data_IF_260531294448
#
_entry.id   IF_260531294448
#
_cell.length_a   1.000
_cell.length_b   1.000
_cell.length_c   1.000
_cell.angle_alpha   90.00
_cell.angle_beta   90.00
_cell.angle_gamma   90.00
#
_symmetry.space_group_name_H-M   'P 1'
#
loop_
_entity.id
_entity.type
_entity.pdbx_description
1 polymer ?
#
# COMPACT_ATOMS: atom_id res chain seq x y z
N UNK A 1 -6.96 -3.11 1.53
CA UNK A 1 -6.87 -1.70 0.95
C UNK A 1 -7.49 -0.93 0.61
N UNK A 2 -8.72 -1.34 -0.39
CA UNK A 2 -10.10 -0.28 -0.86
C UNK A 2 -10.39 0.64 0.11
N UNK A 3 -11.00 0.02 0.66
CA UNK A 3 -11.77 0.52 2.29
C UNK A 3 -11.31 1.64 2.86
N UNK A 4 -9.49 1.69 3.47
CA UNK A 4 -8.81 2.16 3.56
C UNK A 4 -8.66 3.59 3.39
N UNK A 5 -8.58 2.95 1.81
CA UNK A 5 -8.40 4.35 0.62
C UNK A 5 -9.54 5.04 0.58
N UNK A 6 -10.87 4.40 0.62
CA UNK A 6 -11.95 5.44 0.37
C UNK A 6 -12.03 6.63 1.81
N UNK A 7 -12.32 6.07 2.64
CA UNK A 7 -12.48 6.20 4.12
C UNK A 7 -11.26 7.37 4.50
N UNK A 8 -9.93 7.11 3.65
CA UNK A 8 -8.73 8.25 4.31
C UNK A 8 -9.08 9.60 2.84
N UNK A 9 -9.62 9.35 1.97
CA UNK A 9 -10.26 10.39 0.38
C UNK A 9 -11.37 11.21 1.20
N UNK A 10 -12.26 10.26 1.95
CA UNK A 10 -13.55 10.72 2.72
C UNK A 10 -13.37 12.09 3.55
N UNK A 11 -12.32 11.40 4.52
CA UNK A 11 -11.61 12.50 5.44
C UNK A 11 -10.92 13.72 5.01
N UNK A 12 -9.82 13.36 3.74
CA UNK A 12 -9.88 14.29 3.34
C UNK A 12 -9.90 15.39 2.58
N UNK A 13 -11.55 14.44 2.05
CA UNK A 13 -12.27 15.61 1.16
C UNK A 13 -13.27 16.83 2.14
N UNK A 14 -13.91 16.24 3.35
CA UNK A 14 -14.52 16.58 4.42
C UNK A 14 -13.58 17.77 5.48
N UNK A 15 -12.05 17.62 5.25
CA UNK A 15 -11.20 18.40 5.84
C UNK A 15 -10.91 19.82 5.00
N UNK A 16 -10.55 19.36 3.54
CA UNK A 16 -10.55 20.70 2.33
C UNK A 16 -11.95 21.57 2.49
N UNK A 17 -12.53 20.79 2.57
CA UNK A 17 -13.69 21.66 2.55
C UNK A 17 -14.11 22.34 3.98
N UNK A 18 -13.95 21.72 4.74
CA UNK A 18 -14.29 22.06 6.00
C UNK A 18 -13.29 23.52 6.73
N UNK A 19 -12.19 23.26 6.48
CA UNK A 19 -11.25 24.35 7.22
C UNK A 19 -11.48 25.62 6.29
N UNK A 20 -11.50 25.76 5.07
CA UNK A 20 -11.69 27.24 4.61
C UNK A 20 -13.17 27.11 4.53
N UNK A 21 -14.30 26.68 4.82
CA UNK A 21 -15.74 27.26 5.04
C UNK A 21 -15.91 27.53 6.50
N UNK A 22 -14.85 27.68 7.14
CA UNK A 22 -14.75 28.39 8.83
C UNK A 22 -15.02 29.75 8.63
N UNK A 23 -14.14 30.43 7.28
CA UNK A 23 -13.84 31.83 7.10
C UNK A 23 -14.85 32.34 6.53
N UNK A 24 -15.22 31.52 5.08
CA UNK A 24 -16.51 32.05 4.36
C UNK A 24 -16.62 30.66 3.59
N UNK A 25 -18.08 30.65 2.83
CA UNK A 25 -18.44 29.49 1.52
C UNK A 25 -17.90 29.43 0.96
N UNK A 26 -17.64 31.11 0.30
CA UNK A 26 -17.09 31.81 -1.26
C UNK A 26 -15.82 30.87 -0.78
N UNK A 27 -14.77 31.12 0.22
CA UNK A 27 -13.35 31.25 0.16
C UNK A 27 -13.48 29.16 0.24
N UNK A 28 -14.01 28.67 0.30
CA UNK A 28 -14.03 27.15 0.40
C UNK A 28 -14.13 26.81 -1.28
N UNK A 29 -15.27 27.22 -2.07
CA UNK A 29 -15.41 27.01 -3.18
C UNK A 29 -14.25 27.25 -3.82
N UNK A 30 -13.37 28.73 -3.90
CA UNK A 30 -12.44 29.17 -4.77
C UNK A 30 -11.45 28.71 -4.43
N UNK A 31 -11.19 27.92 -2.77
CA UNK A 31 -9.59 26.84 -2.51
C UNK A 31 -10.17 25.86 -3.31
N UNK A 32 -11.20 24.72 -3.35
CA UNK A 32 -11.37 23.77 -4.35
C UNK A 32 -11.59 24.00 -5.70
N UNK A 33 -11.62 24.90 -6.15
CA UNK A 33 -11.21 25.53 -7.70
C UNK A 33 -9.80 25.75 -8.32
N UNK A 34 -9.56 26.56 -7.48
CA UNK A 34 -7.64 26.90 -7.19
C UNK A 34 -7.50 25.66 -6.89
N UNK A 35 -7.26 24.44 -6.36
CA UNK A 35 -6.55 23.00 -6.32
C UNK A 35 -7.46 22.06 -7.60
N UNK A 36 -8.54 22.38 -8.12
CA UNK A 36 -8.84 21.79 -9.46
C UNK A 36 -8.00 21.98 -9.95
N UNK A 37 -7.89 23.61 -10.68
CA UNK A 37 -7.14 23.95 -11.76
C UNK A 37 -5.98 24.06 -11.39
N UNK A 38 -4.97 23.97 -10.54
CA UNK A 38 -3.68 23.65 -10.28
C UNK A 38 -3.72 22.26 -10.75
N UNK A 39 -4.38 21.49 -10.22
CA UNK A 39 -4.34 19.85 -10.83
C UNK A 39 -4.33 19.61 -12.59
N UNK A 40 -5.04 20.17 -12.44
CA UNK A 40 -5.51 20.21 -14.29
C UNK A 40 -3.89 20.87 -14.78
N UNK A 41 -3.65 21.68 -14.82
CA UNK A 41 -2.14 22.52 -14.97
C UNK A 41 -1.29 21.50 -15.19
N UNK A 42 -1.18 20.87 -13.84
CA UNK A 42 0.05 20.07 -13.47
C UNK A 42 -0.28 18.91 -14.52
N UNK A 43 -1.20 18.82 -14.58
CA UNK A 43 -1.37 17.47 -15.68
C UNK A 43 -1.19 17.49 -16.94
N UNK A 44 -2.19 18.29 -17.77
CA UNK A 44 -1.90 18.97 -18.89
C UNK A 44 -0.80 19.92 -19.28
N UNK A 45 0.10 20.45 -18.31
CA UNK A 45 1.17 21.29 -19.08
C UNK A 45 2.80 20.46 -18.39
N UNK A 46 2.55 20.34 -17.18
CA UNK A 46 3.82 19.67 -16.21
C UNK A 46 4.30 17.99 -16.49
N UNK A 47 3.35 17.22 -16.83
CA UNK A 47 3.21 15.89 -17.50
C UNK A 47 3.74 15.64 -18.38
N UNK A 48 3.47 16.35 -19.47
CA UNK A 48 4.00 16.46 -20.91
C UNK A 48 5.40 16.86 -20.92
N UNK A 49 5.24 18.36 -20.14
CA UNK A 49 7.25 18.23 -19.97
C UNK A 49 7.65 17.66 -19.53
N UNK A 50 7.60 17.14 -18.13
CA UNK A 50 8.50 16.28 -17.32
C UNK A 50 8.80 14.78 -19.00
N UNK A 51 7.77 14.08 -19.44
CA UNK A 51 7.85 13.14 -20.42
C UNK A 51 8.85 13.53 -21.26
N UNK A 52 8.88 14.72 -21.67
CA UNK A 52 9.93 15.34 -23.10
C UNK A 52 11.28 15.22 -21.95
N UNK A 53 11.42 16.27 -21.36
CA UNK A 53 12.63 15.96 -20.77
C UNK A 53 13.28 14.63 -20.03
N UNK A 54 12.84 13.63 -19.60
CA UNK A 54 12.98 12.21 -19.32
C UNK A 54 12.93 11.36 -20.59
N UNK A 55 12.58 11.51 -21.75
CA UNK A 55 12.99 11.02 -23.44
C UNK A 55 14.46 11.66 -23.70
N UNK A 56 14.57 13.04 -23.50
CA UNK A 56 16.03 13.69 -23.75
C UNK A 56 17.09 13.04 -22.61
N UNK A 57 16.54 13.02 -21.90
CA UNK A 57 18.23 12.46 -21.35
C UNK A 57 18.14 11.11 -20.57
N UNK A 58 17.00 10.05 -20.82
CA UNK A 58 17.17 8.61 -20.77
C UNK A 58 18.54 8.26 -22.01
N UNK A 59 19.65 8.59 -22.74
CA UNK A 59 20.68 8.14 -23.37
C UNK A 59 22.14 7.79 -22.38
N UNK A 60 21.86 8.46 -21.23
CA UNK A 60 23.21 8.40 -20.33
C UNK A 60 23.11 7.62 -19.04
N UNK A 61 23.26 6.35 -18.81
CA UNK A 61 22.86 5.70 -17.35
C UNK A 61 23.78 6.00 -16.23
N UNK A 62 24.21 7.28 -16.27
CA UNK A 62 24.72 7.51 -15.26
C UNK A 62 24.70 8.61 -13.78
N UNK A 63 23.77 8.95 -14.14
CA UNK A 63 22.75 10.27 -12.95
C UNK A 63 22.06 10.14 -12.01
N UNK A 64 21.99 8.76 -10.97
CA UNK A 64 21.33 8.26 -10.44
C UNK A 64 20.64 9.46 -9.07
N UNK A 65 22.00 10.41 -9.00
CA UNK A 65 21.65 10.87 -7.31
C UNK A 65 21.62 12.36 -7.99
N UNK A 66 21.49 12.89 -8.98
CA UNK A 66 20.79 13.83 -9.73
C UNK A 66 19.35 13.99 -10.08
N UNK A 67 18.91 12.71 -10.32
CA UNK A 67 16.84 12.41 -10.13
C UNK A 67 16.74 12.70 -8.47
N UNK A 68 17.61 12.08 -8.06
CA UNK A 68 17.27 12.07 -5.97
C UNK A 68 17.11 13.57 -5.81
N UNK A 69 17.86 14.57 -6.41
CA UNK A 69 18.19 15.65 -5.80
C UNK A 69 16.62 16.30 -6.91
N UNK A 70 16.40 15.95 -8.09
CA UNK A 70 15.41 16.75 -8.59
C UNK A 70 14.11 16.04 -8.31
N UNK A 71 13.72 14.93 -8.00
CA UNK A 71 12.59 14.55 -7.11
C UNK A 71 12.37 15.27 -5.88
N UNK A 72 13.33 15.65 -4.76
CA UNK A 72 13.01 16.20 -3.61
C UNK A 72 12.41 17.62 -3.97
N UNK A 73 13.31 18.43 -4.87
CA UNK A 73 13.10 19.44 -5.07
C UNK A 73 12.09 20.12 -5.46
N UNK A 74 11.20 19.07 -6.71
CA UNK A 74 10.54 19.51 -7.26
C UNK A 74 9.12 19.08 -6.13
N UNK A 75 9.31 17.98 -5.17
CA UNK A 75 8.14 17.74 -4.26
C UNK A 75 8.14 18.91 -3.74
N UNK A 76 9.54 19.42 -2.79
CA UNK A 76 9.07 20.80 -2.29
C UNK A 76 8.34 22.11 -2.92
N UNK A 77 8.94 22.40 -4.30
CA UNK A 77 8.06 22.95 -5.26
C UNK A 77 6.74 23.18 -5.39
N UNK A 78 6.16 21.93 -5.78
CA UNK A 78 4.60 21.58 -5.82
C UNK A 78 3.91 21.75 -4.29
N UNK A 79 4.81 21.01 -3.36
CA UNK A 79 3.98 21.50 -1.99
C UNK A 79 4.01 22.91 -1.75
N UNK A 80 5.07 23.80 -2.15
CA UNK A 80 4.98 25.49 -1.89
C UNK A 80 4.21 25.77 -2.30
N UNK A 81 4.16 25.12 -3.91
CA UNK A 81 3.06 26.14 -4.86
C UNK A 81 1.08 26.03 -4.50
N UNK A 82 1.06 24.32 -4.20
CA UNK A 82 -0.44 24.00 -3.18
C UNK A 82 -0.45 25.01 -1.98
N UNK A 83 0.63 25.13 -1.05
CA UNK A 83 0.37 25.94 0.00
C UNK A 83 -0.20 27.35 0.00
N UNK A 84 0.72 28.10 -1.04
CA UNK A 84 0.06 29.30 -1.73
C UNK A 84 -1.15 29.69 -2.34
N UNK A 85 -1.23 28.63 -2.94
CA UNK A 85 -3.01 28.76 -3.21
C UNK A 85 -3.95 28.39 -1.80
N UNK A 86 -2.99 28.17 -1.05
CA UNK A 86 -4.25 28.21 0.31
C UNK A 86 -5.00 26.64 0.52
N UNK A 87 -3.98 25.81 0.22
CA UNK A 87 -4.21 24.52 -0.04
C UNK A 87 -3.75 23.65 0.94
N UNK A 88 -3.45 22.40 1.54
CA UNK A 88 -2.61 21.73 2.28
C UNK A 88 -1.29 21.53 1.35
N UNK A 89 -0.19 21.14 2.11
CA UNK A 89 1.19 20.87 1.14
C UNK A 89 1.47 19.72 1.03
N UNK A 90 0.67 18.87 1.48
CA UNK A 90 0.60 17.31 1.10
C UNK A 90 0.00 17.41 0.01
N UNK A 91 -1.16 18.18 -0.33
CA UNK A 91 -2.33 17.68 -1.59
C UNK A 91 -0.92 18.16 -3.09
N UNK A 92 0.25 18.83 -2.67
CA UNK A 92 0.99 19.31 -3.73
C UNK A 92 1.95 18.03 -4.18
N UNK A 93 2.36 17.70 -2.93
CA UNK A 93 3.59 16.10 -3.24
C UNK A 93 2.41 15.20 -3.69
N UNK A 94 1.61 15.30 -3.76
CA UNK A 94 0.32 13.88 -3.87
C UNK A 94 0.59 14.46 -5.32
N UNK A 95 -0.46 15.12 -5.97
CA UNK A 95 -0.54 15.56 -7.30
C UNK A 95 0.82 15.49 -8.01
N UNK A 96 2.18 15.93 -7.47
CA UNK A 96 3.29 15.54 -8.10
C UNK A 96 3.89 14.32 -8.50
N UNK A 97 3.44 13.08 -7.26
CA UNK A 97 3.41 12.02 -7.43
C UNK A 97 2.67 10.96 -8.13
N UNK A 98 1.11 12.14 -8.82
CA UNK A 98 0.19 11.27 -9.68
C UNK A 98 0.92 11.61 -11.03
N UNK A 99 1.89 12.87 -11.01
CA UNK A 99 2.13 13.26 -12.36
C UNK A 99 3.45 12.21 -12.70
N UNK A 100 4.20 11.84 -12.06
CA UNK A 100 5.30 10.92 -11.73
C UNK A 100 5.51 9.96 -12.92
N UNK A 101 5.83 9.85 -14.20
CA UNK A 101 5.26 8.58 -14.76
C UNK A 101 6.60 7.28 -13.98
N UNK A 102 5.59 6.01 -14.46
CA UNK A 102 5.93 4.97 -14.07
C UNK A 102 7.43 4.77 -14.89
N UNK A 103 7.76 5.52 -16.27
CA UNK A 103 9.25 5.59 -16.64
C UNK A 103 10.21 5.95 -15.91
N UNK A 104 10.21 7.10 -15.60
CA UNK A 104 10.97 7.74 -14.67
C UNK A 104 11.15 6.85 -13.33
N UNK A 105 10.35 6.31 -12.33
CA UNK A 105 10.25 5.76 -11.61
C UNK A 105 11.19 4.35 -12.13
N UNK A 106 11.35 3.95 -13.08
CA UNK A 106 12.04 2.69 -13.31
C UNK A 106 13.49 3.32 -13.90
N UNK A 107 13.53 4.41 -14.24
CA UNK A 107 14.88 4.82 -14.02
C UNK A 107 15.60 5.28 -12.71
N UNK A 108 14.92 5.81 -12.22
CA UNK A 108 15.57 6.25 -10.40
C UNK A 108 14.70 4.87 -9.68
N UNK A 109 15.37 4.00 -9.98
CA UNK A 109 15.26 2.22 -9.31
C UNK A 109 14.44 2.93 -7.93
N UNK A 110 12.82 2.55 -7.58
CA UNK A 110 12.30 3.30 -6.77
C UNK A 110 12.80 2.77 -5.94
N UNK A 111 13.77 1.48 -5.43
CA UNK A 111 14.29 1.04 -4.19
C UNK A 111 14.80 1.74 -3.50
N UNK A 112 15.80 2.38 -4.20
CA UNK A 112 16.77 3.57 -4.12
C UNK A 112 16.29 4.73 -3.16
N UNK A 113 15.09 5.42 -3.59
CA UNK A 113 14.46 6.52 -3.23
C UNK A 113 13.51 5.93 -1.69
N UNK A 114 13.14 4.71 -1.85
CA UNK A 114 12.36 4.25 -0.59
C UNK A 114 13.32 3.90 0.45
N UNK A 115 14.11 3.48 0.34
CA UNK A 115 15.64 3.48 1.07
C UNK A 115 16.10 4.40 1.84
N UNK A 116 15.94 5.92 1.05
CA UNK A 116 16.65 7.04 1.50
C UNK A 116 15.13 7.22 2.45
N UNK A 117 13.91 7.19 1.86
CA UNK A 117 12.77 7.99 2.71
C UNK A 117 12.85 6.84 3.73
N UNK A 118 12.65 5.59 4.04
CA UNK A 118 12.61 4.69 5.27
C UNK A 118 13.92 4.88 5.98
N UNK A 119 15.19 5.23 5.55
CA UNK A 119 16.12 4.89 6.52
C UNK A 119 16.12 6.40 6.76
N UNK A 120 16.31 7.07 6.44
CA UNK A 120 16.79 9.06 6.89
C UNK A 120 15.04 9.93 6.97
N UNK A 121 14.31 9.76 6.07
CA UNK A 121 13.21 11.24 6.37
C UNK A 121 12.17 10.53 7.42
N UNK A 122 11.99 9.09 7.48
CA UNK A 122 11.10 8.47 8.17
C UNK A 122 11.27 8.40 9.92
N UNK A 123 12.61 7.99 9.99
CA UNK A 123 13.01 8.25 11.54
C UNK A 123 13.30 9.65 12.16
N UNK A 124 13.72 10.57 10.85
CA UNK A 124 13.32 12.14 11.38
C UNK A 124 12.15 12.66 11.99
N UNK A 125 11.14 12.36 10.69
CA UNK A 125 9.66 13.20 11.07
C UNK A 125 9.75 12.28 12.36
N UNK A 126 9.61 11.14 12.76
CA UNK A 126 9.08 10.66 14.45
C UNK A 126 10.18 11.09 15.19
N UNK A 127 11.24 11.27 14.93
CA UNK A 127 12.01 12.25 15.94
C UNK A 127 11.27 13.51 16.29
N UNK A 128 10.64 14.29 15.40
CA UNK A 128 10.22 15.51 15.41
C UNK A 128 9.25 15.56 16.35
N UNK A 129 8.51 14.15 15.26
CA UNK A 129 6.57 14.41 16.08
C UNK A 129 6.54 14.03 17.77
N UNK A 130 7.71 12.96 18.37
CA UNK A 130 8.15 12.54 19.70
C UNK A 130 8.59 13.32 20.14
N UNK A 131 9.61 14.74 19.92
CA UNK A 131 9.90 15.90 20.76
C UNK A 131 8.79 17.06 21.02
N UNK A 132 7.64 16.83 20.30
CA UNK A 132 6.98 18.01 20.63
C UNK A 132 5.44 17.22 21.13
N UNK A 133 6.06 16.41 22.19
CA UNK A 133 4.94 15.05 22.63
C UNK A 133 5.26 15.72 23.88
N UNK A 134 4.43 16.52 24.52
CA UNK A 134 4.37 16.56 26.19
C UNK A 134 3.64 16.05 27.33
N UNK A 135 3.84 15.19 27.24
CA UNK A 135 3.04 13.94 27.65
C UNK A 135 3.23 14.16 29.34
N UNK A 136 4.14 14.65 29.87
CA UNK A 136 3.91 15.21 30.74
C UNK A 136 3.18 15.86 31.73
N UNK A 137 2.41 16.86 30.75
CA UNK A 137 1.70 17.76 31.16
C UNK A 137 0.47 17.46 31.31
N UNK A 138 -0.47 16.27 30.68
CA UNK A 138 -1.64 16.16 30.82
C UNK A 138 -2.08 15.55 32.31
N UNK A 139 -3.13 16.53 32.55
CA UNK A 139 -3.75 15.78 34.18
C UNK A 139 -4.62 14.91 34.16
N UNK A 140 -5.27 14.32 33.06
CA UNK A 140 -5.98 13.61 33.08
C UNK A 140 -6.32 12.13 32.15
N UNK A 141 -5.45 11.28 32.17
CA UNK A 141 -4.96 10.46 31.46
C UNK A 141 -5.77 9.42 31.38
N UNK A 142 -6.82 9.19 32.83
CA UNK A 142 -7.97 8.15 32.53
C UNK A 142 -9.14 8.63 31.93
N UNK A 143 -9.38 9.97 32.11
CA UNK A 143 -10.69 9.80 30.65
C UNK A 143 -9.93 9.97 29.57
N UNK A 144 -8.64 10.53 29.07
CA UNK A 144 -8.11 10.10 28.04
C UNK A 144 -8.31 8.61 27.52
N UNK A 145 -7.92 8.13 28.41
CA UNK A 145 -7.54 6.25 27.79
C UNK A 145 -8.87 6.20 27.60
N UNK A 146 -10.29 6.43 28.57
CA UNK A 146 -11.30 5.77 28.43
C UNK A 146 -12.05 6.09 27.23
N UNK A 147 -12.04 7.57 26.42
CA UNK A 147 -12.30 8.13 25.59
C UNK A 147 -11.70 7.24 24.44
N UNK A 148 -10.51 7.36 24.37
CA UNK A 148 -9.54 6.25 22.98
C UNK A 148 -10.35 5.01 23.37
N UNK A 149 -10.43 4.14 23.83
CA UNK A 149 -11.51 2.65 24.41
C UNK A 149 -12.74 2.65 23.55
N UNK A 150 -13.74 3.91 24.19
CA UNK A 150 -14.91 4.25 23.71
C UNK A 150 -14.96 4.11 22.29
N UNK A 151 -14.41 5.15 21.79
CA UNK A 151 -14.00 5.23 20.54
C UNK A 151 -13.34 4.40 19.31
N UNK A 152 -12.50 3.37 19.77
CA UNK A 152 -12.23 2.26 19.27
C UNK A 152 -13.33 1.39 19.33
N UNK A 153 -14.00 1.21 20.27
CA UNK A 153 -15.06 0.26 20.70
C UNK A 153 -15.94 0.77 19.39
N UNK A 154 -16.40 1.48 19.59
CA UNK A 154 -17.73 2.34 19.17
C UNK A 154 -17.28 2.17 17.56
N UNK A 155 -16.08 2.09 16.33
CA UNK A 155 -15.65 1.66 15.31
C UNK A 155 -15.76 0.22 15.10
N UNK A 156 -15.25 -0.22 16.26
CA UNK A 156 -15.00 -1.77 16.15
C UNK A 156 -16.48 -2.46 15.66
N UNK A 157 -17.56 -2.08 16.88
CA UNK A 157 -18.85 -2.39 17.01
C UNK A 157 -19.80 -2.07 15.45
N UNK A 158 -19.07 -0.77 15.09
CA UNK A 158 -19.91 -0.49 13.39
C UNK A 158 -19.71 -1.09 12.65
N UNK A 159 -18.62 -1.35 12.41
CA UNK A 159 -17.70 -2.52 10.85
C UNK A 159 -18.14 -3.69 11.17
N UNK A 160 -18.53 -3.75 12.59
CA UNK A 160 -19.10 -5.54 12.67
C UNK A 160 -20.47 -5.82 12.19
N UNK A 161 -20.99 -4.90 12.60
CA UNK A 161 -22.63 -4.61 12.70
C UNK A 161 -22.81 -4.50 11.07
N UNK A 162 -22.44 -4.02 10.71
CA UNK A 162 -22.37 -4.09 8.82
C UNK A 162 -21.48 -4.92 8.30
N UNK A 163 -20.71 -5.59 8.62
CA UNK A 163 -20.02 -6.79 7.89
C UNK A 163 -21.25 -7.83 8.24
N UNK A 164 -21.81 -7.69 9.52
CA UNK A 164 -22.72 -9.07 9.81
C UNK A 164 -24.13 -9.28 8.88
N UNK A 165 -24.10 -7.43 8.50
CA UNK A 165 -25.23 -7.50 7.30
C UNK A 165 -25.24 -8.08 6.07
N UNK A 166 -23.63 -8.00 5.78
CA UNK A 166 -23.07 -8.43 4.82
C UNK A 166 -22.85 -9.38 4.52
N UNK A 167 -23.28 -10.36 5.51
CA UNK A 167 -23.13 -11.91 6.26
C UNK A 167 -21.80 -12.26 5.77
N UNK A 168 -20.92 -11.71 6.20
CA UNK A 168 -19.34 -12.06 6.27
C UNK A 168 -19.55 -12.73 7.72
N UNK A 169 -18.27 -13.94 7.90
CA UNK A 169 -18.50 -14.95 8.98
C UNK A 169 -17.46 -13.63 10.30
N UNK A 170 -18.26 -13.93 11.25
CA UNK A 170 -17.82 -13.00 12.76
C UNK A 170 -16.62 -12.77 13.18
N UNK A 171 -15.75 -13.99 12.33
CA UNK A 171 -14.03 -13.83 12.74
C UNK A 171 -13.74 -12.88 11.73
N UNK A 172 -13.77 -12.69 10.30
CA UNK A 172 -13.23 -11.78 9.77
C UNK A 172 -14.25 -10.59 9.43
N UNK A 173 -15.02 -10.50 10.30
CA UNK A 173 -15.84 -9.32 10.83
C UNK A 173 -15.22 -8.32 11.66
N UNK A 174 -14.79 -9.32 12.50
CA UNK A 174 -14.37 -8.69 13.97
C UNK A 174 -12.86 -8.28 13.29
N UNK A 175 -11.92 -8.78 12.98
CA UNK A 175 -10.81 -8.80 12.28
C UNK A 175 -10.83 -7.58 11.26
N UNK A 176 -11.66 -7.14 10.66
CA UNK A 176 -11.91 -6.09 10.00
C UNK A 176 -12.17 -5.10 10.42
N UNK A 177 -12.81 -5.20 11.38
CA UNK A 177 -13.42 -3.64 12.22
C UNK A 177 -12.13 -3.44 12.99
N UNK A 178 -11.27 -4.38 13.91
CA UNK A 178 -9.93 -4.07 14.54
C UNK A 178 -8.71 -3.44 12.90
N UNK A 179 -8.54 -3.70 12.29
CA UNK A 179 -7.75 -3.85 11.23
C UNK A 179 -8.66 -1.83 10.61
N UNK A 180 -9.58 -2.21 10.64
CA UNK A 180 -9.87 -0.58 10.62
C UNK A 180 -9.43 1.08 11.31
N UNK A 181 -9.11 0.50 12.65
CA UNK A 181 -8.28 1.05 13.56
C UNK A 181 -6.75 1.42 13.30
N UNK A 182 -5.82 1.10 12.38
CA UNK A 182 -4.90 1.45 11.80
C UNK A 182 -5.18 2.55 11.02
N UNK A 183 -4.26 3.71 11.77
CA UNK A 183 -4.00 4.81 11.06
C UNK A 183 -2.75 4.98 10.39
N UNK A 184 -2.26 5.24 8.94
CA UNK A 184 -0.77 5.79 8.88
C UNK A 184 -0.47 6.99 8.61
N UNK A 185 0.60 6.84 8.46
CA UNK A 185 1.38 8.40 9.03
C UNK A 185 0.91 9.82 8.54
N UNK A 186 0.20 9.25 7.32
CA UNK A 186 -0.93 10.38 6.90
C UNK A 186 -1.60 11.07 7.82
N UNK A 187 -2.09 10.26 8.99
CA UNK A 187 -3.25 11.06 10.31
C UNK A 187 -2.52 11.84 10.94
N UNK A 188 -0.91 11.44 10.72
CA UNK A 188 0.27 11.62 11.93
C UNK A 188 0.37 13.50 11.22
N UNK A 189 0.83 13.03 10.28
CA UNK A 189 0.76 14.36 9.35
C UNK A 189 0.05 15.60 9.48
N UNK A 190 -1.25 14.97 9.40
CA UNK A 190 -2.32 15.93 9.31
C UNK A 190 -2.69 16.70 10.99
N UNK A 191 -2.23 15.65 11.77
CA UNK A 191 -2.40 15.97 13.19
C UNK A 191 -1.43 17.06 13.48
N UNK A 192 0.12 16.84 13.03
CA UNK A 192 1.24 17.80 13.20
C UNK A 192 0.96 19.35 12.63
N UNK A 193 0.36 19.45 11.26
CA UNK A 193 -0.06 20.19 10.49
C UNK A 193 -1.79 21.58 11.53
N UNK A 194 -2.08 20.64 11.61
CA UNK A 194 -2.82 21.15 12.47
C UNK A 194 -2.35 21.63 13.93
N UNK A 195 -1.57 21.14 14.57
CA UNK A 195 -1.07 21.99 15.89
C UNK A 195 -0.19 22.67 15.17
N UNK A 196 0.69 22.93 14.16
CA UNK A 196 1.34 24.24 13.75
C UNK A 196 0.40 25.35 13.55
N UNK A 197 -0.78 24.98 13.20
CA UNK A 197 -1.89 25.97 13.00
C UNK A 197 -2.96 26.74 14.07
N UNK A 198 -1.71 25.69 15.09
CA UNK A 198 -2.50 26.43 16.54
C UNK A 198 -3.75 26.22 16.87
N UNK A 199 -4.45 24.87 16.13
CA UNK A 199 -5.72 24.69 16.00
C UNK A 199 -6.44 23.60 17.16
N UNK A 200 -5.26 22.93 17.57
CA UNK A 200 -4.92 22.26 19.10
C UNK A 200 -3.97 22.55 20.36
N UNK A 201 -4.51 22.27 21.12
CA UNK A 201 -3.64 22.23 22.43
C UNK A 201 -2.54 21.52 22.86
N UNK A 202 -1.44 21.71 23.51
CA UNK A 202 -0.47 20.62 23.30
C UNK A 202 -0.74 19.52 24.23
N UNK A 203 -1.91 19.74 25.37
CA UNK A 203 -2.37 18.52 25.77
C UNK A 203 -3.26 17.35 24.86
N UNK A 204 -4.28 18.14 23.90
CA UNK A 204 -4.95 17.66 22.81
C UNK A 204 -4.04 16.83 21.72
N UNK A 205 -3.23 17.63 21.69
CA UNK A 205 -2.08 16.51 20.80
C UNK A 205 -1.18 15.62 21.04
N UNK A 206 -0.74 15.93 22.33
CA UNK A 206 -0.17 14.73 22.80
C UNK A 206 -1.34 13.32 22.83
N UNK A 207 -2.60 13.50 23.69
CA UNK A 207 -3.52 12.65 23.78
C UNK A 207 -3.95 11.65 21.84
N UNK A 208 -4.49 12.97 21.00
CA UNK A 208 -4.36 12.23 19.92
C UNK A 208 -2.98 11.61 19.03
N UNK A 209 -1.91 11.42 19.24
CA UNK A 209 -0.95 11.21 18.68
C UNK A 209 -0.86 10.17 19.57
N UNK A 210 -0.85 9.86 20.81
CA UNK A 210 -0.66 8.43 21.61
C UNK A 210 -1.70 7.66 21.39
N UNK A 211 -3.12 7.94 20.99
CA UNK A 211 -4.29 7.09 20.92
C UNK A 211 -3.88 6.88 19.50
N UNK A 212 -3.43 7.08 18.36
CA UNK A 212 -3.28 6.90 17.23
C UNK A 212 -1.98 5.47 17.03
N UNK A 213 -0.67 5.98 18.15
CA UNK A 213 0.25 4.66 18.19
C UNK A 213 -0.35 3.36 19.00
N UNK A 214 -0.89 4.15 20.62
CA UNK A 214 -1.84 2.45 21.14
C UNK A 214 -2.14 1.66 20.25
N UNK A 215 -3.38 2.33 19.45
CA UNK A 215 -4.79 2.00 18.66
C UNK A 215 -3.93 0.81 17.62
N UNK A 216 -2.91 1.64 16.74
CA UNK A 216 -2.41 0.96 15.56
C UNK A 216 -1.31 0.15 16.24
N UNK A 217 -0.47 0.05 17.05
CA UNK A 217 0.32 -1.02 18.14
C UNK A 217 -0.66 -1.92 18.37
N UNK A 218 -1.87 -1.89 18.93
CA UNK A 218 -2.80 -3.35 19.04
C UNK A 218 -3.40 -4.00 18.21
N UNK A 219 -3.25 -3.22 16.60
CA UNK A 219 -3.91 -3.88 16.03
C UNK A 219 -2.85 -5.53 15.40
N UNK A 220 -1.53 -5.69 15.20
CA UNK A 220 -0.59 -6.47 15.16
C UNK A 220 -1.06 -7.57 15.88
N UNK A 221 -0.90 -7.88 17.42
CA UNK A 221 -1.20 -8.50 18.40
C UNK A 221 -2.48 -9.15 18.62
N UNK A 222 -3.80 -8.01 18.61
CA UNK A 222 -5.12 -8.77 18.23
C UNK A 222 -4.91 -9.77 17.01
N UNK A 223 -4.88 -8.87 16.21
CA UNK A 223 -4.51 -9.71 14.90
C UNK A 223 -3.99 -11.44 14.82
N UNK A 224 -2.63 -11.56 15.61
CA UNK A 224 -2.43 -12.73 15.26
C UNK A 224 -2.59 -13.56 16.35
N UNK A 225 -3.55 -13.32 17.19
CA UNK A 225 -4.42 -13.78 18.34
C UNK A 225 -5.71 -14.51 17.79
N UNK A 226 -6.25 -13.67 16.84
CA UNK A 226 -7.52 -14.28 16.26
C UNK A 226 -7.06 -15.02 14.83
N UNK A 227 -6.64 -14.50 14.03
CA UNK A 227 -5.28 -15.04 12.97
C UNK A 227 -4.60 -16.24 13.21
N UNK A 228 -4.58 -17.41 13.52
CA UNK A 228 -3.59 -18.54 13.52
C UNK A 228 -3.02 -18.74 12.21
N UNK A 229 -2.50 -17.41 11.45
CA UNK A 229 -1.40 -18.06 9.96
C UNK A 229 -1.09 -19.69 10.01
N UNK A 230 -0.98 -20.25 11.23
CA UNK A 230 0.06 -21.39 11.43
C UNK A 230 -0.53 -22.88 11.34
N UNK A 231 -1.90 -22.82 11.15
CA UNK A 231 -2.75 -23.85 11.01
C UNK A 231 -2.57 -24.26 9.55
N UNK A 232 -2.89 -23.20 8.76
CA UNK A 232 -3.04 -23.18 7.13
C UNK A 232 -1.62 -24.19 6.49
N UNK A 233 -0.48 -23.00 7.45
CA UNK A 233 0.97 -23.31 6.46
C UNK A 233 1.09 -24.73 7.11
N UNK A 234 0.58 -25.01 8.77
CA UNK A 234 0.95 -26.68 9.15
C UNK A 234 0.58 -27.68 8.20
N UNK A 235 -0.34 -27.50 7.43
CA UNK A 235 -0.74 -28.13 6.48
C UNK A 235 -0.42 -28.42 5.25
N UNK A 236 0.50 -27.06 4.89
CA UNK A 236 1.62 -27.23 3.87
C UNK A 236 2.96 -28.56 3.86
N UNK A 237 3.16 -28.03 5.18
CA UNK A 237 4.37 -28.20 5.89
C UNK A 237 4.14 -29.87 6.23
N UNK A 238 3.26 -30.46 6.27
CA UNK A 238 2.82 -31.93 5.99
C UNK A 238 2.99 -32.38 4.75
N UNK A 239 3.04 -31.74 3.47
CA UNK A 239 2.73 -32.33 2.02
C UNK A 239 4.86 -32.99 1.53
N UNK A 240 5.76 -33.69 2.79
CA UNK A 240 7.20 -33.94 1.90
C UNK A 240 6.35 -35.10 1.26
N UNK A 241 7.17 -35.15 -0.05
CA UNK A 241 7.17 -36.63 -0.75
C UNK A 241 7.60 -37.65 0.06
N UNK A 242 7.96 -37.65 1.05
CA UNK A 242 7.98 -38.73 2.24
C UNK A 242 6.65 -39.43 2.96
N UNK A 243 5.94 -38.42 2.97
CA UNK A 243 4.45 -38.32 3.63
C UNK A 243 3.43 -39.06 2.30
N UNK A 244 4.20 -38.42 1.29
CA UNK A 244 2.76 -39.51 -0.13
C UNK A 244 2.68 -40.32 -0.14
N UNK A 245 0.72 -40.96 0.12
CA UNK A 245 0.48 -42.36 0.05
C UNK A 245 1.11 -42.93 -1.37
N UNK A 246 1.85 -44.23 -1.15
CA UNK A 246 2.83 -45.40 -1.76
C UNK A 246 1.47 -45.51 -3.28
N UNK A 247 0.37 -45.41 -3.07
CA UNK A 247 -1.11 -45.97 -3.67
C UNK A 247 -1.07 -44.40 -4.67
N UNK A 248 -0.71 -43.36 -4.63
CA UNK A 248 -1.69 -42.19 -5.05
C UNK A 248 -0.46 -41.60 -6.30
N UNK A 249 -1.55 -41.44 -7.29
CA UNK A 249 -0.53 -40.70 -8.45
C UNK A 249 0.50 -39.70 -8.07
N UNK A 250 1.65 -39.27 -8.51
CA UNK A 250 2.22 -38.35 -7.59
C UNK A 250 2.43 -37.62 -9.01
N UNK A 251 1.70 -36.13 -8.65
CA UNK A 251 1.53 -35.17 -9.50
C UNK A 251 2.72 -34.10 -9.49
N UNK A 252 3.39 -33.91 -10.47
CA UNK A 252 4.66 -33.10 -10.30
C UNK A 252 3.98 -31.78 -11.92
N UNK A 253 4.42 -30.54 -11.40
CA UNK A 253 4.08 -29.14 -11.98
C UNK A 253 5.95 -29.10 -12.77
N UNK A 254 5.97 -28.95 -13.87
CA UNK A 254 7.42 -29.23 -14.51
C UNK A 254 7.24 -27.61 -15.21
N UNK A 255 7.86 -26.39 -14.73
CA UNK A 255 7.87 -24.82 -14.76
C UNK A 255 8.39 -24.74 -15.87
N UNK A 256 8.88 -24.61 -17.10
CA UNK A 256 10.34 -24.46 -17.74
C UNK A 256 9.66 -22.42 -18.39
N UNK A 257 10.92 -22.02 -19.18
CA UNK A 257 11.12 -20.71 -18.92
C UNK A 257 11.88 -20.45 -20.70
N UNK A 258 12.43 -21.47 -20.66
CA UNK A 258 13.27 -21.82 -22.20
C UNK A 258 13.70 -23.12 -22.83
N UNK A 259 13.85 -23.38 -24.05
CA UNK A 259 13.38 -24.56 -24.25
C UNK A 259 14.60 -25.73 -24.09
N UNK A 260 16.28 -24.71 -23.91
CA UNK A 260 17.11 -25.00 -23.23
C UNK A 260 17.09 -26.09 -22.02
N UNK A 261 15.94 -25.63 -20.78
CA UNK A 261 16.26 -26.37 -19.75
C UNK A 261 15.70 -27.83 -19.72
N UNK A 262 14.45 -27.91 -20.59
CA UNK A 262 13.56 -28.98 -21.04
C UNK A 262 14.40 -30.73 -21.06
N UNK A 263 15.62 -30.33 -21.76
CA UNK A 263 16.41 -31.77 -21.76
C UNK A 263 16.73 -32.08 -20.15
N UNK A 264 16.94 -31.20 -19.75
CA UNK A 264 17.62 -31.68 -18.23
C UNK A 264 15.84 -31.76 -16.96
N UNK A 265 15.16 -31.71 -17.40
CA UNK A 265 13.78 -31.80 -16.34
C UNK A 265 13.46 -33.00 -16.83
N UNK A 266 13.48 -33.55 -18.55
CA UNK A 266 13.24 -34.96 -18.55
C UNK A 266 13.57 -35.42 -18.52
N UNK A 267 15.52 -35.44 -18.21
CA UNK A 267 16.83 -36.92 -17.29
C UNK A 267 16.15 -36.60 -15.93
N UNK A 268 15.80 -36.01 -14.84
CA UNK A 268 15.10 -35.50 -14.06
C UNK A 268 14.34 -36.51 -13.68
N UNK A 269 12.90 -36.23 -14.67
CA UNK A 269 11.74 -37.21 -14.60
C UNK A 269 12.13 -38.92 -15.18
N UNK A 270 13.09 -39.17 -16.21
CA UNK A 270 13.62 -40.14 -15.77
C UNK A 270 13.80 -41.16 -14.87
N UNK A 271 14.77 -40.46 -14.28
CA UNK A 271 15.46 -40.42 -13.47
C UNK A 271 14.46 -41.27 -11.90
N UNK A 272 13.46 -40.47 -11.95
CA UNK A 272 11.97 -40.71 -11.27
C UNK A 272 11.71 -42.00 -11.42
N UNK A 273 11.91 -42.84 -12.08
CA UNK A 273 11.55 -43.93 -12.39
C UNK A 273 9.83 -45.11 -12.06
N UNK A 274 9.36 -44.03 -12.64
CA UNK A 274 7.81 -44.18 -12.63
C UNK A 274 7.22 -46.15 -12.52
N UNK A 275 6.58 -46.25 -11.38
CA UNK A 275 6.51 -48.09 -10.95
C UNK A 275 5.14 -47.77 -11.42
N UNK A 276 4.30 -48.96 -11.82
CA UNK A 276 2.78 -49.57 -11.85
C UNK A 276 2.26 -49.08 -10.43
N UNK A 277 3.07 -49.24 -9.32
CA UNK A 277 1.78 -49.07 -8.13
C UNK A 277 2.35 -47.54 -7.34
N UNK A 278 3.34 -46.81 -8.36
CA UNK A 278 3.97 -45.21 -8.26
C UNK A 278 3.98 -44.79 -9.42
N UNK A 279 2.36 -44.49 -10.00
CA UNK A 279 2.50 -43.57 -11.31
C UNK A 279 2.60 -42.47 -11.10
N UNK A 280 3.63 -41.95 -12.03
CA UNK A 280 3.78 -40.41 -12.31
C UNK A 280 3.29 -39.16 -13.20
N UNK A 281 2.59 -38.42 -12.58
CA UNK A 281 1.71 -37.23 -13.91
C UNK A 281 2.43 -35.74 -13.83
N UNK A 282 2.77 -35.85 -14.95
CA UNK A 282 3.44 -34.56 -15.00
C UNK A 282 2.72 -33.23 -16.09
N UNK A 283 2.79 -32.32 -15.45
CA UNK A 283 1.95 -30.80 -15.90
C UNK A 283 2.91 -29.89 -16.25
N UNK A 284 3.13 -29.83 -17.56
CA UNK A 284 4.05 -28.75 -18.17
C UNK A 284 3.29 -27.44 -18.07
N UNK A 285 4.53 -26.16 -17.31
CA UNK A 285 3.83 -25.03 -17.35
C UNK A 285 4.72 -24.47 -18.67
N UNK A 286 4.71 -23.84 -19.59
CA UNK A 286 5.67 -22.65 -20.24
C UNK A 286 5.50 -21.31 -19.83
N UNK A 287 6.15 -21.05 -18.57
CA UNK A 287 6.45 -19.16 -18.80
C UNK A 287 6.88 -18.24 -20.05
N UNK A 288 5.91 -17.75 -20.14
CA UNK A 288 6.03 -16.67 -21.17
C UNK A 288 6.08 -15.18 -20.48
N UNK A 289 7.19 -14.49 -20.83
CA UNK A 289 7.28 -12.92 -20.06
C UNK A 289 6.04 -11.87 -20.99
N UNK A 290 5.16 -11.82 -20.54
CA UNK A 290 4.18 -10.69 -20.74
C UNK A 290 4.88 -9.60 -20.78
N UNK A 291 4.97 -8.81 -21.89
CA UNK A 291 5.90 -7.62 -22.16
C UNK A 291 4.83 -6.37 -21.86
N UNK A 292 4.54 -5.86 -21.04
CA UNK A 292 3.71 -5.14 -20.82
C UNK A 292 2.28 -5.09 -20.09
N UNK A 293 1.89 -6.13 -19.76
CA UNK A 293 0.78 -6.50 -18.87
C UNK A 293 1.06 -6.78 -17.24
N UNK A 294 0.06 -6.21 -16.07
CA UNK A 294 0.69 -6.30 -14.84
C UNK A 294 0.33 -7.51 -13.85
N UNK A 295 -0.53 -8.21 -14.77
CA UNK A 295 -1.40 -9.67 -14.38
C UNK A 295 -0.70 -10.92 -14.90
N UNK A 296 -0.66 -12.03 -14.64
CA UNK A 296 -0.27 -13.37 -15.00
C UNK A 296 -1.44 -14.01 -15.50
N UNK A 297 -1.21 -14.77 -16.49
CA UNK A 297 -2.27 -15.11 -17.40
C UNK A 297 -2.37 -16.66 -17.37
N UNK A 298 -2.83 -17.51 -16.94
CA UNK A 298 -2.65 -18.98 -17.00
C UNK A 298 -3.49 -19.48 -18.42
N UNK A 299 -2.69 -19.67 -19.81
CA UNK A 299 -3.54 -20.55 -20.51
C UNK A 299 -3.35 -22.14 -20.91
N UNK A 300 -4.51 -22.74 -20.47
CA UNK A 300 -4.59 -24.25 -20.90
C UNK A 300 -4.43 -24.27 -21.81
N UNK A 301 -3.14 -25.04 -22.33
CA UNK A 301 -3.07 -25.83 -24.01
C UNK A 301 -3.46 -27.32 -23.45
N UNK A 302 -4.78 -27.23 -24.35
CA UNK A 302 -5.21 -29.16 -24.57
C UNK A 302 -5.13 -29.51 -25.54
N UNK A 303 -4.21 -30.08 -25.66
CA UNK A 303 -3.72 -31.09 -26.84
C UNK A 303 -4.85 -31.46 -27.60
N UNK A 304 -5.60 -31.63 -27.13
CA UNK A 304 -7.32 -32.41 -27.88
C UNK A 304 -8.05 -31.92 -28.96
N UNK A 305 -7.17 -30.94 -29.35
CA UNK A 305 -7.81 -30.17 -30.90
C UNK A 305 -7.31 -30.14 -31.64
N UNK A 306 -6.54 -31.51 -32.50
CA UNK A 306 -6.14 -31.52 -33.46
C UNK A 306 -7.05 -31.42 -34.79
N UNK A 307 -7.39 -30.46 -35.51
CA UNK A 307 -7.75 -30.27 -36.55
C UNK A 307 -9.20 -31.27 -37.12
N UNK A 308 -10.24 -30.29 -37.17
CA UNK A 308 -11.61 -30.85 -38.18
C UNK A 308 -11.80 -29.43 -38.78
N UNK A 309 -11.08 -29.48 -40.05
CA UNK A 309 -11.26 -28.45 -41.07
C UNK A 309 -11.13 -28.84 -42.46
N UNK A 310 -11.65 -29.75 -42.77
CA UNK A 310 -11.81 -30.20 -44.42
C UNK A 310 -11.29 -28.39 -45.35
#
# INVERSE_FOLDING_TARGET
>A
MSISIVSELFTWLLLAILIPARVSALNAVLSLAATAGFAVFCFTVVRPALATVIRKTSKGNKYIEYYLCFILVSVCLFSLASDMLGTTSIVGAFIFGLIMQNRVLAIVRLEKFEDFVTAYLLPLFFSALGMRLEIWKTSHWGMALLLIILCCGAKIVSIFLVSRYCKMPRQEGFSLGVLMNTKGILALIILNMRFDKSLLQGEEYAIMVLAILLMTGAVPPILSSIYHPNKRLSQCKQRTIQKARPDSEFKILACFQSNRNVSGMINVLDCSNASKESPLSVFALHLVELTGRASAMLIVHNPNRSSSGR
#
